data_IF_447113235670
#
_entry.id   IF_447113235670
#
_cell.length_a   1.000
_cell.length_b   1.000
_cell.length_c   1.000
_cell.angle_alpha   90.00
_cell.angle_beta   90.00
_cell.angle_gamma   90.00
#
_symmetry.space_group_name_H-M   'P 1'
#
loop_
_entity.id
_entity.type
_entity.pdbx_description
1 polymer ?
#
# COMPACT_ATOMS: atom_id res chain seq x y z
N UNK A 1 -10.98 -7.27 -20.72
CA UNK A 1 -11.27 -7.24 -19.77
C UNK A 1 -11.61 -5.85 -20.09
N UNK A 2 -13.44 -4.93 -19.66
CA UNK A 2 -13.74 -4.12 -19.44
C UNK A 2 -13.09 -3.25 -18.86
N UNK A 3 -12.95 -1.85 -18.83
CA UNK A 3 -11.81 -1.06 -18.39
C UNK A 3 -12.56 0.30 -16.96
N UNK A 4 -11.70 -0.54 -16.18
CA UNK A 4 -11.83 -0.21 -14.70
C UNK A 4 -11.25 1.27 -14.37
N UNK A 5 -12.05 2.57 -13.88
CA UNK A 5 -11.03 3.48 -13.58
C UNK A 5 -11.36 3.64 -11.58
N UNK A 6 -9.96 3.37 -11.08
CA UNK A 6 -9.72 3.61 -9.77
C UNK A 6 -9.95 5.38 -9.21
N UNK A 7 -10.42 6.06 -8.54
CA UNK A 7 -10.60 7.14 -8.04
C UNK A 7 -10.33 7.38 -6.96
N UNK A 8 -10.03 8.67 -6.04
CA UNK A 8 -9.97 9.09 -4.43
C UNK A 8 -11.65 9.83 -4.80
N UNK A 9 -11.98 9.68 -3.99
CA UNK A 9 -13.25 10.53 -3.48
C UNK A 9 -13.10 11.54 -3.24
N UNK A 10 -11.77 11.83 -2.78
CA UNK A 10 -11.53 12.94 -1.99
C UNK A 10 -9.80 13.20 -1.80
N UNK A 11 -9.19 13.87 -1.49
CA UNK A 11 -7.19 14.10 -1.65
C UNK A 11 -7.29 13.39 -0.45
N UNK A 12 -5.77 12.14 -0.63
CA UNK A 12 -5.30 11.66 0.45
C UNK A 12 -4.31 12.61 1.04
N UNK A 13 -4.95 12.91 1.86
CA UNK A 13 -4.55 14.27 2.87
C UNK A 13 -3.71 13.28 4.29
N UNK A 14 -2.28 12.40 3.90
CA UNK A 14 -1.84 11.62 4.88
C UNK A 14 -0.35 12.29 4.38
N UNK A 15 -0.11 12.62 5.76
CA UNK A 15 1.81 13.11 5.52
C UNK A 15 2.90 11.65 5.33
N UNK A 16 3.79 11.94 4.26
CA UNK A 16 4.42 11.05 3.57
C UNK A 16 3.90 9.89 2.54
N UNK A 17 3.11 9.84 2.51
CA UNK A 17 2.21 9.07 1.10
C UNK A 17 2.51 9.92 -0.32
N UNK A 18 3.45 9.28 -1.12
CA UNK A 18 3.55 10.34 -2.31
C UNK A 18 3.59 9.13 -3.38
N UNK A 19 2.45 9.54 -4.04
CA UNK A 19 2.12 8.62 -5.10
C UNK A 19 3.70 9.38 -6.71
N UNK A 20 3.36 7.37 -6.66
CA UNK A 20 4.65 7.36 -7.61
C UNK A 20 4.52 6.95 -9.47
N UNK A 21 4.93 8.47 -10.24
CA UNK A 21 4.13 8.39 -11.46
C UNK A 21 4.50 6.99 -12.18
N UNK A 22 3.94 7.11 -13.25
CA UNK A 22 4.60 6.41 -14.19
C UNK A 22 4.90 7.02 -15.55
N UNK A 23 5.58 6.47 -17.22
CA UNK A 23 5.41 7.39 -17.64
C UNK A 23 6.78 8.26 -18.18
N UNK A 24 7.35 8.58 -16.86
CA UNK A 24 8.04 9.89 -17.31
C UNK A 24 9.09 9.52 -18.17
N UNK A 25 9.31 10.90 -18.76
CA UNK A 25 10.59 10.96 -19.36
C UNK A 25 12.34 11.17 -18.67
N UNK A 26 13.11 10.85 -18.80
CA UNK A 26 14.44 10.72 -18.37
C UNK A 26 14.62 12.40 -16.96
N UNK A 27 14.35 13.53 -18.12
CA UNK A 27 13.69 14.50 -17.40
C UNK A 27 13.27 14.64 -16.52
N UNK A 28 11.65 14.79 -16.87
CA UNK A 28 10.83 14.40 -15.66
C UNK A 28 10.99 13.65 -14.60
N UNK A 29 11.63 12.59 -14.07
CA UNK A 29 11.91 11.61 -13.21
C UNK A 29 12.96 12.45 -12.23
N UNK A 30 14.03 13.04 -13.15
CA UNK A 30 15.23 13.60 -12.30
C UNK A 30 14.01 15.47 -11.72
N UNK A 31 13.30 15.95 -12.56
CA UNK A 31 12.47 16.80 -11.75
C UNK A 31 11.55 15.90 -10.83
N UNK A 32 11.30 15.07 -10.75
CA UNK A 32 9.95 14.46 -9.56
C UNK A 32 11.07 14.30 -8.74
N UNK A 33 11.95 13.69 -8.81
CA UNK A 33 13.64 12.94 -7.83
C UNK A 33 13.60 14.41 -7.16
N UNK A 34 13.68 15.62 -7.92
CA UNK A 34 14.08 16.58 -7.38
C UNK A 34 13.28 17.46 -6.45
N UNK A 35 12.19 17.08 -7.12
CA UNK A 35 11.15 18.40 -5.82
C UNK A 35 10.46 17.48 -4.65
N UNK A 36 10.39 16.34 -4.81
CA UNK A 36 10.01 15.18 -3.79
C UNK A 36 11.54 15.00 -2.85
N UNK A 37 12.72 15.00 -3.59
CA UNK A 37 13.35 14.85 -2.22
C UNK A 37 13.81 16.26 -1.20
N UNK A 38 13.41 17.22 -2.13
CA UNK A 38 13.41 18.56 -1.34
C UNK A 38 12.10 18.91 -0.09
N UNK A 39 11.00 18.41 -0.40
CA UNK A 39 9.90 17.83 0.38
C UNK A 39 9.96 17.05 1.39
N UNK A 40 11.11 16.33 1.45
CA UNK A 40 11.56 14.92 2.10
C UNK A 40 12.50 15.52 3.17
N UNK A 41 13.33 16.81 2.60
CA UNK A 41 14.47 17.42 3.36
C UNK A 41 14.41 17.68 4.90
N UNK A 42 13.42 17.62 5.69
CA UNK A 42 13.12 17.02 7.12
C UNK A 42 13.48 15.89 7.81
N UNK A 43 13.31 14.99 6.51
CA UNK A 43 14.23 13.51 7.13
C UNK A 43 15.53 13.65 7.12
N UNK A 44 16.41 14.23 6.32
CA UNK A 44 17.82 14.42 6.57
C UNK A 44 18.47 14.51 7.96
N UNK A 45 19.27 13.89 8.70
CA UNK A 45 20.02 13.44 9.73
C UNK A 45 19.10 12.52 10.79
N UNK A 46 17.70 12.02 10.22
CA UNK A 46 17.24 11.06 11.38
C UNK A 46 17.72 10.06 10.88
N UNK A 47 17.54 9.38 12.68
CA UNK A 47 18.45 7.92 12.55
C UNK A 47 17.83 6.96 11.46
N UNK A 48 18.66 6.05 11.08
CA UNK A 48 18.63 4.90 10.12
C UNK A 48 18.38 4.03 10.95
N UNK A 49 17.70 2.57 10.28
CA UNK A 49 18.46 1.14 11.05
C UNK A 49 19.47 0.54 10.81
N UNK A 50 20.70 1.05 10.41
CA UNK A 50 21.71 0.65 10.40
C UNK A 50 22.91 1.57 11.75
N UNK A 51 21.99 2.39 11.87
CA UNK A 51 22.68 3.28 12.74
C UNK A 51 23.61 4.63 12.32
N UNK A 52 23.44 5.04 11.64
CA UNK A 52 23.69 5.88 10.67
C UNK A 52 22.82 7.06 10.74
N UNK A 53 22.77 8.02 9.87
CA UNK A 53 21.90 8.93 9.43
C UNK A 53 21.79 9.18 8.30
N UNK A 54 20.36 9.67 7.70
CA UNK A 54 19.84 9.65 6.79
C UNK A 54 20.45 10.99 5.75
N UNK A 55 20.74 10.33 5.01
CA UNK A 55 21.45 12.17 3.61
C UNK A 55 20.29 12.34 2.59
N UNK A 56 20.55 13.55 1.93
CA UNK A 56 19.44 13.89 0.95
C UNK A 56 19.80 12.68 -0.51
N UNK A 57 21.25 12.00 -0.39
CA UNK A 57 21.75 10.58 -1.39
C UNK A 57 21.20 9.40 -0.99
N UNK A 58 20.19 9.62 0.07
CA UNK A 58 19.65 8.05 0.70
C UNK A 58 17.84 7.94 0.22
N UNK A 59 17.58 9.63 0.60
CA UNK A 59 16.05 9.81 0.36
C UNK A 59 15.99 10.06 -1.68
N UNK A 60 17.30 10.26 -2.20
CA UNK A 60 17.33 10.57 -3.63
C UNK A 60 17.34 9.26 -4.09
N UNK A 61 18.01 8.03 -3.88
CA UNK A 61 18.10 6.56 -4.28
C UNK A 61 17.08 6.22 -3.67
N UNK A 62 16.27 6.22 -2.67
CA UNK A 62 14.64 5.28 -2.90
C UNK A 62 13.97 6.11 -3.35
N UNK A 63 14.22 7.35 -3.70
CA UNK A 63 12.98 8.02 -5.01
C UNK A 63 13.09 7.30 -6.32
N UNK A 64 14.38 6.93 -6.74
CA UNK A 64 14.61 6.61 -7.76
C UNK A 64 14.21 5.12 -7.71
N UNK A 65 14.85 4.47 -6.91
CA UNK A 65 14.35 2.86 -6.82
C UNK A 65 12.42 2.79 -7.05
N UNK A 66 11.74 3.62 -6.51
CA UNK A 66 10.20 3.52 -6.50
C UNK A 66 9.83 3.76 -7.82
N UNK A 67 10.53 5.18 -8.82
CA UNK A 67 10.60 4.97 -9.82
C UNK A 67 11.11 3.51 -11.08
N UNK A 68 12.04 3.29 -10.77
CA UNK A 68 12.34 2.05 -10.99
C UNK A 68 11.13 0.77 -11.25
N UNK A 69 10.88 0.33 -10.38
CA UNK A 69 9.80 -0.35 -9.27
C UNK A 69 8.61 -0.25 -10.34
N UNK A 70 8.18 0.74 -10.29
CA UNK A 70 7.02 1.55 -10.91
C UNK A 70 6.72 1.11 -12.49
N UNK A 71 7.94 1.30 -12.86
CA UNK A 71 8.33 0.96 -14.37
C UNK A 71 8.42 -0.80 -14.85
N UNK A 72 8.19 -1.44 -13.55
CA UNK A 72 8.56 -2.71 -14.27
C UNK A 72 6.68 -3.76 -13.25
N UNK A 73 6.63 -2.86 -12.88
CA UNK A 73 5.05 -2.78 -12.05
C UNK A 73 3.84 -2.92 -13.01
N UNK A 74 2.98 -3.68 -13.23
CA UNK A 74 1.71 -3.95 -13.73
C UNK A 74 0.50 -3.36 -13.28
N UNK A 75 0.82 -2.42 -11.65
CA UNK A 75 -0.14 -2.33 -10.58
C UNK A 75 -0.69 -0.66 -11.50
N UNK A 76 -2.35 -0.54 -10.47
CA UNK A 76 -2.97 0.41 -11.56
C UNK A 76 -2.49 1.59 -11.23
N UNK A 77 -1.71 1.51 -9.74
CA UNK A 77 -1.15 3.00 -8.88
C UNK A 77 -0.40 2.52 -7.81
N UNK A 78 0.74 3.15 -7.68
CA UNK A 78 1.70 3.05 -6.97
C UNK A 78 2.00 4.02 -5.84
N UNK A 79 2.08 3.75 -4.60
CA UNK A 79 2.37 4.99 -3.60
C UNK A 79 4.01 4.77 -2.79
N UNK A 80 4.72 5.68 -2.26
CA UNK A 80 5.82 5.49 -1.31
C UNK A 80 5.55 6.04 -0.22
N UNK A 81 5.35 5.10 0.34
CA UNK A 81 5.29 5.65 1.72
C UNK A 81 6.22 6.05 2.90
N UNK A 82 6.48 7.09 3.21
CA UNK A 82 7.31 7.69 4.35
C UNK A 82 6.67 8.28 5.77
N UNK A 83 7.51 7.53 6.66
CA UNK A 83 7.26 7.79 7.98
C UNK A 83 7.93 9.16 8.42
N UNK A 84 7.24 9.53 9.38
CA UNK A 84 7.34 10.73 9.32
C UNK A 84 8.69 11.03 10.46
N UNK A 85 9.11 9.58 11.02
CA UNK A 85 10.72 10.46 12.25
C UNK A 85 11.42 8.95 11.30
N UNK A 86 11.76 8.76 10.23
CA UNK A 86 12.85 7.78 9.51
C UNK A 86 12.76 7.86 8.14
N UNK A 87 13.84 8.00 7.82
CA UNK A 87 14.56 8.43 6.44
C UNK A 87 14.31 6.43 5.69
N UNK A 88 13.04 5.79 5.69
CA UNK A 88 13.00 4.49 5.38
C UNK A 88 11.25 5.04 4.53
N UNK A 89 11.12 4.25 3.44
CA UNK A 89 9.97 4.06 2.83
C UNK A 89 9.66 2.31 2.60
N UNK A 90 8.25 2.54 2.15
CA UNK A 90 7.71 1.31 2.11
C UNK A 90 6.81 1.62 0.96
N UNK A 91 6.93 0.51 -0.29
CA UNK A 91 5.70 1.01 -1.29
C UNK A 91 4.42 -0.23 -0.92
N UNK A 92 3.64 0.97 -1.63
CA UNK A 92 2.28 0.32 -1.82
C UNK A 92 1.50 0.35 -3.01
N UNK A 93 0.97 -1.20 -3.45
CA UNK A 93 0.54 -1.07 -4.39
C UNK A 93 -0.84 -1.41 -4.80
N UNK A 94 -1.50 -0.46 -5.50
CA UNK A 94 -2.72 -1.06 -5.81
C UNK A 94 -3.08 -1.60 -6.98
N UNK A 95 -3.86 -2.74 -6.88
CA UNK A 95 -4.15 -3.64 -8.19
C UNK A 95 -5.50 -3.98 -8.85
N UNK A 96 -5.37 -3.85 -9.59
CA UNK A 96 -7.20 -4.42 -10.42
C UNK A 96 -6.83 -5.13 -11.44
N UNK A 97 -7.35 -6.15 -10.98
CA UNK A 97 -7.05 -8.27 -11.45
C UNK A 97 -8.69 -8.24 -11.66
N UNK A 98 -8.42 -9.22 -12.64
CA UNK A 98 -9.63 -10.30 -12.93
C UNK A 98 -9.89 -11.49 -11.56
N UNK A 99 -10.94 -11.58 -11.27
CA UNK A 99 -10.62 -12.34 -10.02
C UNK A 99 -10.30 -13.60 -9.98
N UNK A 100 -10.51 -14.28 -11.39
CA UNK A 100 -9.83 -16.18 -11.41
C UNK A 100 -8.68 -15.65 -11.48
N UNK A 101 -7.61 -14.77 -11.90
CA UNK A 101 -6.45 -14.91 -12.24
C UNK A 101 -5.61 -14.57 -10.48
N UNK A 102 -6.65 -14.35 -9.49
CA UNK A 102 -6.04 -14.27 -7.98
C UNK A 102 -5.58 -15.37 -7.34
N UNK A 103 -4.30 -15.86 -6.83
CA UNK A 103 -4.26 -16.77 -6.35
C UNK A 103 -4.85 -17.59 -5.25
N UNK A 104 -4.78 -18.64 -4.82
CA UNK A 104 -6.12 -18.86 -3.40
C UNK A 104 -5.85 -18.45 -2.43
N UNK A 105 -6.43 -17.38 -1.74
CA UNK A 105 -6.16 -16.31 -0.83
C UNK A 105 -5.79 -17.44 0.39
N UNK A 106 -6.56 -18.84 0.75
CA UNK A 106 -5.87 -19.58 1.87
C UNK A 106 -4.79 -19.88 1.69
N UNK A 107 -4.01 -19.94 0.79
CA UNK A 107 -2.65 -20.40 0.71
C UNK A 107 -1.55 -19.07 0.54
N UNK A 108 -1.98 -17.89 0.92
CA UNK A 108 -1.11 -16.47 1.02
C UNK A 108 -0.48 -16.71 2.72
N UNK A 109 -0.43 -17.44 3.22
CA UNK A 109 -0.24 -17.26 4.54
C UNK A 109 -0.85 -16.05 5.85
N UNK A 110 -0.33 -15.73 6.87
CA UNK A 110 -1.07 -14.95 7.56
C UNK A 110 -2.45 -15.29 7.94
N UNK A 111 -3.31 -14.40 8.50
CA UNK A 111 -4.99 -14.44 9.14
C UNK A 111 -5.30 -13.01 8.22
N UNK A 112 -6.85 -13.97 8.16
CA UNK A 112 -7.99 -13.08 7.33
C UNK A 112 -8.98 -12.15 8.49
N UNK A 113 -8.97 -11.11 8.43
CA UNK A 113 -9.73 -10.33 9.20
C UNK A 113 -10.66 -9.69 8.12
N UNK A 114 -12.09 -9.81 8.56
CA UNK A 114 -13.35 -8.80 7.83
C UNK A 114 -12.93 -7.23 7.75
N UNK A 115 -12.90 -6.60 6.50
CA UNK A 115 -12.56 -5.20 6.45
C UNK A 115 -13.81 -5.04 5.31
N UNK A 116 -14.13 -3.47 5.66
CA UNK A 116 -14.80 -2.52 4.83
C UNK A 116 -14.51 -1.65 4.51
N UNK A 117 -14.70 -0.98 2.89
CA UNK A 117 -14.22 0.29 2.60
C UNK A 117 -15.48 0.86 2.44
N UNK A 118 -15.66 2.45 2.84
CA UNK A 118 -16.71 3.01 2.77
C UNK A 118 -17.53 3.35 1.33
N UNK A 119 -16.64 3.19 0.19
CA UNK A 119 -17.27 3.43 -1.07
C UNK A 119 -16.80 1.90 -1.90
N UNK A 120 -16.86 1.35 -1.69
CA UNK A 120 -16.07 -0.17 -2.01
C UNK A 120 -17.14 -1.25 -1.51
N UNK A 121 -17.07 -1.26 -0.43
CA UNK A 121 -17.91 -2.25 0.41
C UNK A 121 -16.81 -3.28 1.03
N UNK A 122 -18.00 -4.20 1.93
CA UNK A 122 -16.81 -5.54 2.25
C UNK A 122 -15.70 -6.16 1.91
N UNK A 123 -15.10 -6.83 2.10
CA UNK A 123 -13.81 -7.05 1.75
C UNK A 123 -13.34 -8.11 2.82
N UNK A 124 -11.64 -7.68 2.67
CA UNK A 124 -10.97 -9.21 3.67
C UNK A 124 -9.31 -8.36 4.04
N UNK A 125 -8.83 -8.05 4.95
CA UNK A 125 -7.97 -7.65 5.45
C UNK A 125 -6.92 -8.88 5.35
N UNK A 126 -5.91 -8.86 4.59
CA UNK A 126 -4.34 -10.26 5.04
C UNK A 126 -3.57 -9.39 5.98
N UNK A 127 -2.96 -10.16 7.31
CA UNK A 127 -2.51 -9.93 7.50
C UNK A 127 -1.07 -10.99 7.72
N UNK A 128 0.14 -10.58 7.05
CA UNK A 128 1.16 -11.88 7.03
C UNK A 128 2.33 -11.43 7.82
N UNK A 129 3.07 -12.47 8.69
CA UNK A 129 4.38 -12.24 9.27
C UNK A 129 5.01 -13.29 8.52
N UNK A 130 6.26 -13.01 8.48
CA UNK A 130 7.24 -13.82 7.56
C UNK A 130 9.30 -13.60 8.36
N UNK A 131 9.47 -14.88 8.31
CA UNK A 131 10.84 -14.57 9.00
C UNK A 131 11.53 -14.77 7.56
N UNK A 132 12.59 -13.56 7.58
CA UNK A 132 14.15 -13.98 6.45
C UNK A 132 15.13 -14.17 7.53
N UNK A 133 16.20 -15.00 7.05
CA UNK A 133 17.60 -15.31 7.18
C UNK A 133 17.97 -14.02 6.85
N UNK A 134 18.72 -13.23 7.66
CA UNK A 134 19.85 -12.41 7.05
C UNK A 134 20.77 -12.40 7.99
N UNK A 135 21.99 -12.21 7.00
CA UNK A 135 23.40 -12.01 7.63
C UNK A 135 23.26 -12.66 8.90
N UNK A 136 22.88 -13.89 8.99
CA UNK A 136 23.22 -14.58 10.69
C UNK A 136 22.33 -14.72 11.58
N UNK A 137 21.06 -14.04 11.32
CA UNK A 137 20.08 -12.93 12.15
C UNK A 137 18.56 -13.42 11.47
N UNK A 138 17.77 -13.49 12.42
CA UNK A 138 16.44 -13.61 11.71
C UNK A 138 15.79 -12.67 11.93
N UNK A 139 15.25 -11.73 10.83
CA UNK A 139 14.54 -10.54 10.45
C UNK A 139 12.89 -10.91 10.11
N UNK A 140 12.03 -10.48 11.00
CA UNK A 140 10.15 -10.56 11.04
C UNK A 140 10.04 -9.15 9.98
N UNK A 141 9.56 -10.04 8.90
CA UNK A 141 8.82 -9.10 8.08
C UNK A 141 7.09 -9.16 8.13
N UNK A 142 6.77 -8.19 7.85
CA UNK A 142 5.24 -7.71 8.07
C UNK A 142 4.75 -7.35 6.47
N UNK A 143 3.41 -7.83 6.18
CA UNK A 143 2.80 -7.10 5.35
C UNK A 143 1.00 -7.21 5.43
N UNK A 144 0.44 -6.16 4.89
CA UNK A 144 -0.94 -6.11 5.39
C UNK A 144 -1.68 -5.66 4.01
N UNK A 145 -2.94 -6.73 3.23
CA UNK A 145 -3.39 -6.72 2.15
C UNK A 145 -4.74 -6.30 2.18
N UNK A 146 -5.40 -5.42 1.78
CA UNK A 146 -6.73 -5.73 1.55
C UNK A 146 -7.49 -6.11 0.26
N UNK A 147 -8.41 -6.88 0.13
CA UNK A 147 -8.98 -7.68 -0.96
C UNK A 147 -10.47 -6.95 -0.99
N UNK A 148 -10.96 -7.09 -2.24
CA UNK A 148 -12.13 -6.62 -2.26
C UNK A 148 -12.92 -6.98 -3.93
N UNK A 149 -13.74 -7.68 -3.97
CA UNK A 149 -13.80 -8.26 -5.41
C UNK A 149 -15.72 -8.33 -5.52
N UNK A 150 -15.82 -7.90 -6.86
CA UNK A 150 -17.49 -8.40 -6.87
C UNK A 150 -17.68 -9.91 -7.94
N UNK A 151 -16.46 -10.51 -7.62
CA UNK A 151 -16.70 -12.14 -8.62
C UNK A 151 -16.09 -12.02 -9.60
N UNK A 152 -16.00 -11.03 -10.32
CA UNK A 152 -15.67 -10.43 -11.75
C UNK A 152 -14.11 -9.97 -11.39
N UNK A 153 -14.05 -8.70 -10.97
CA UNK A 153 -13.04 -7.89 -10.70
C UNK A 153 -12.51 -8.06 -9.28
N UNK A 154 -11.01 -8.04 -9.13
CA UNK A 154 -10.39 -7.54 -7.58
C UNK A 154 -9.91 -6.63 -7.53
N UNK A 155 -9.79 -6.02 -6.27
CA UNK A 155 -9.06 -5.21 -5.91
C UNK A 155 -8.16 -5.09 -4.87
N UNK A 156 -6.79 -5.44 -4.99
CA UNK A 156 -5.64 -5.37 -4.08
C UNK A 156 -5.26 -4.75 -3.91
N UNK A 157 -5.28 -3.70 -2.58
CA UNK A 157 -4.32 -2.26 -2.22
C UNK A 157 -3.50 -3.29 -0.75
N UNK A 158 -1.86 -3.27 -1.04
CA UNK A 158 -1.16 -3.61 0.36
C UNK A 158 0.24 -2.53 0.25
N UNK A 159 0.63 -3.14 0.88
CA UNK A 159 2.03 -2.60 1.08
C UNK A 159 2.92 -3.75 1.31
N UNK A 160 4.12 -3.99 0.88
CA UNK A 160 5.13 -4.41 0.58
C UNK A 160 5.69 -5.30 2.08
N UNK A 161 6.40 -6.42 2.49
CA UNK A 161 6.64 -7.17 3.59
C UNK A 161 8.16 -5.88 4.02
N UNK A 162 7.78 -5.32 4.89
CA UNK A 162 9.01 -4.98 5.65
C UNK A 162 8.95 -4.54 6.83
N UNK A 163 9.71 -4.39 8.17
CA UNK A 163 10.13 -4.54 9.40
C UNK A 163 8.69 -4.07 10.28
N UNK A 164 8.00 -4.64 11.29
CA UNK A 164 6.85 -4.40 11.92
C UNK A 164 7.00 -3.19 12.37
N UNK A 165 7.75 -2.39 12.61
CA UNK A 165 7.82 -1.09 13.24
C UNK A 165 7.46 0.01 12.07
N UNK A 166 7.71 -0.24 10.88
CA UNK A 166 7.43 0.13 9.57
C UNK A 166 6.00 0.02 9.23
N UNK A 167 5.63 -1.23 9.35
CA UNK A 167 4.49 -1.91 8.93
C UNK A 167 3.18 -1.38 9.73
N UNK A 168 3.71 -1.01 10.98
CA UNK A 168 2.39 -0.20 11.76
C UNK A 168 2.46 1.23 11.53
N UNK A 169 3.83 1.86 11.06
CA UNK A 169 3.50 3.18 10.88
C UNK A 169 2.47 3.40 10.02
N UNK A 170 2.10 2.61 8.70
CA UNK A 170 1.70 2.99 7.82
C UNK A 170 0.23 2.66 7.24
N UNK A 171 -0.18 1.34 8.11
CA UNK A 171 -1.64 0.63 8.36
C UNK A 171 -2.36 1.70 8.56
N UNK A 172 -2.13 3.06 9.39
CA UNK A 172 -3.42 4.23 9.53
C UNK A 172 -3.48 4.41 7.52
N UNK A 173 -2.57 5.21 7.51
CA UNK A 173 -2.70 5.70 5.92
C UNK A 173 -3.26 4.70 5.10
N UNK A 174 -2.75 3.29 4.91
CA UNK A 174 -3.26 2.16 4.20
C UNK A 174 -4.70 2.23 4.55
N UNK A 175 -5.69 2.52 5.52
CA UNK A 175 -7.23 2.42 6.01
C UNK A 175 -7.77 3.69 5.50
N UNK A 176 -7.21 4.64 5.75
CA UNK A 176 -7.50 6.16 5.30
C UNK A 176 -7.84 5.82 3.35
N UNK A 177 -6.88 5.19 3.22
CA UNK A 177 -6.80 5.40 1.62
C UNK A 177 -7.86 4.02 0.69
N UNK A 178 -7.90 3.18 1.78
CA UNK A 178 -8.84 1.76 1.70
C UNK A 178 -10.53 2.81 1.13
N UNK A 179 -10.63 3.78 2.21
CA UNK A 179 -12.05 4.53 2.70
C UNK A 179 -12.15 5.25 1.75
N UNK A 180 -11.20 5.46 1.09
CA UNK A 180 -10.95 7.08 0.03
C UNK A 180 -11.48 6.18 -1.44
N UNK A 181 -11.28 4.92 -1.42
CA UNK A 181 -11.20 4.57 -3.02
C UNK A 181 -12.75 4.41 -3.29
N UNK A 182 -12.91 4.32 -4.97
CA UNK A 182 -14.04 4.24 -5.66
C UNK A 182 -13.67 3.71 -6.85
N UNK A 183 -14.15 2.50 -7.14
CA UNK A 183 -13.69 2.07 -8.49
C UNK A 183 -15.07 2.29 -9.53
N UNK A 184 -15.39 2.55 -10.69
CA UNK A 184 -16.29 2.81 -11.93
C UNK A 184 -16.10 2.19 -13.44
N UNK A 185 -16.65 1.74 -13.87
CA UNK A 185 -16.77 1.27 -14.96
C UNK A 185 -16.46 1.73 -16.49
N UNK A 186 -16.19 1.76 -17.43
CA UNK A 186 -16.40 2.93 -18.58
C UNK A 186 -17.81 3.19 -18.56
N UNK A 187 -18.42 2.18 -18.48
CA UNK A 187 -20.49 2.22 -18.60
C UNK A 187 -20.96 2.68 -17.73
N UNK A 188 -20.09 3.17 -16.61
CA UNK A 188 -20.74 3.59 -15.30
C UNK A 188 -21.40 2.72 -14.17
N UNK A 189 -21.28 1.56 -14.70
CA UNK A 189 -21.47 0.47 -13.11
C UNK A 189 -20.12 0.67 -12.55
N UNK A 190 -20.86 0.97 -11.04
CA UNK A 190 -20.14 1.28 -9.67
C UNK A 190 -19.84 -0.34 -9.32
N UNK A 191 -18.52 -0.17 -8.68
CA UNK A 191 -18.03 -1.44 -7.95
C UNK A 191 -18.74 -1.47 -6.72
N UNK A 192 -18.99 -2.96 -6.81
CA UNK A 192 -20.06 -3.19 -5.19
C UNK A 192 -18.90 -4.78 -4.97
N UNK A 193 -18.40 -4.66 -3.78
CA UNK A 193 -17.73 -5.64 -3.32
C UNK A 193 -18.74 -6.45 -2.58
N UNK A 194 -18.23 -7.68 -2.50
CA UNK A 194 -19.05 -9.01 -1.94
C UNK A 194 -17.81 -9.47 -0.57
N UNK A 195 -18.41 -10.13 -0.07
CA UNK A 195 -17.66 -10.81 1.16
C UNK A 195 -17.46 -12.12 0.17
N UNK A 196 -15.77 -12.70 -0.10
CA UNK A 196 -15.12 -13.82 -0.27
C UNK A 196 -15.80 -15.16 0.73
N UNK A 197 -16.83 -15.86 -0.63
CA UNK A 197 -17.69 -17.49 -0.08
C UNK A 197 -16.92 -18.05 0.66
N UNK A 198 -16.78 -18.31 2.28
CA UNK A 198 -15.73 -19.51 3.02
C UNK A 198 -14.34 -18.89 2.97
N UNK A 199 -13.94 -17.60 2.97
CA UNK A 199 -13.06 -16.81 3.26
C UNK A 199 -12.83 -17.09 4.87
N UNK A 200 -11.63 -17.89 5.86
CA UNK A 200 -11.27 -18.44 6.65
C UNK A 200 -11.54 -17.02 7.33
N UNK A 201 -12.33 -16.14 7.99
CA UNK A 201 -11.85 -14.91 8.72
C UNK A 201 -11.80 -15.11 10.70
N UNK A 202 -10.44 -14.51 10.71
CA UNK A 202 -10.28 -14.87 12.39
C UNK A 202 -11.43 -13.50 13.07
N UNK A 203 -12.74 -14.22 13.48
CA UNK A 203 -13.06 -13.33 14.31
C UNK A 203 -12.64 -12.51 15.62
N UNK A 204 -11.96 -13.49 16.18
CA UNK A 204 -11.01 -12.63 17.57
C UNK A 204 -10.31 -11.88 17.51
N UNK A 205 -10.39 -10.78 16.21
CA UNK A 205 -9.53 -9.86 16.11
C UNK A 205 -10.26 -9.05 16.15
N UNK A 206 -10.85 -7.90 17.50
CA UNK A 206 -11.98 -6.36 17.34
C UNK A 206 -11.51 -6.26 16.15
N UNK A 207 -12.42 -5.17 15.14
CA UNK A 207 -12.29 -4.40 14.36
C UNK A 207 -12.08 -3.25 15.21
N UNK A 208 -11.15 -2.62 15.55
CA UNK A 208 -10.82 -1.21 16.57
C UNK A 208 -11.24 -0.12 15.47
N UNK A 209 -12.70 -0.04 15.71
CA UNK A 209 -13.14 1.14 15.06
C UNK A 209 -12.24 2.11 15.84
N UNK A 210 -11.14 3.47 15.33
CA UNK A 210 -10.56 4.39 15.69
C UNK A 210 -12.01 4.66 15.37
N UNK A 211 -12.74 5.25 16.98
CA UNK A 211 -13.88 5.91 17.21
C UNK A 211 -13.17 8.03 17.31
N UNK A 212 -14.22 7.98 16.25
CA UNK A 212 -14.27 9.56 16.10
C UNK A 212 -13.99 9.94 17.42
N UNK A 213 -12.46 10.99 17.39
CA UNK A 213 -11.96 11.65 18.58
C UNK A 213 -13.29 12.77 18.54
N UNK A 214 -13.91 13.36 19.59
CA UNK A 214 -14.96 14.01 20.48
C UNK A 214 -14.03 15.02 20.55
#
# INVERSE_FOLDING_TARGET
MAKWTVELVEDLDVPGWIPVPEGLTPLEREQWIASTSESLGYLIGTPRWDGETSTSEDIRALLQMSLDERERSDAYAMFQVWPVMSAAAVTCHLYVVETESLPDITKWGGVLHAANADHIGPGVQLSARNELLFDGGVVLLESVNYLFTDGEVSLLLGVDECIPQLAASVVRGLSILKDLLRMVREDGKVFESVLLPGAPIDESWPIVEIGAAQ
#
